data_IF_663916310350
#
_entry.id   IF_663916310350
#
_cell.length_a   1.000
_cell.length_b   1.000
_cell.length_c   1.000
_cell.angle_alpha   90.00
_cell.angle_beta   90.00
_cell.angle_gamma   90.00
#
_symmetry.space_group_name_H-M   'P 1'
#
loop_
_entity.id
_entity.type
_entity.pdbx_description
1 polymer ?
#
# COMPACT_ATOMS: atom_id res chain seq x y z
N UNK A 1 33.12 45.57 -13.13
CA UNK A 1 31.63 44.96 -12.71
C UNK A 1 30.69 44.02 -13.74
N UNK A 2 30.66 43.76 -14.90
CA UNK A 2 30.39 43.45 -15.70
C UNK A 2 30.70 41.38 -15.48
N UNK A 3 31.62 41.41 -15.08
CA UNK A 3 32.01 40.04 -14.57
C UNK A 3 31.29 39.58 -13.43
N UNK A 4 31.40 40.07 -12.63
CA UNK A 4 29.99 39.95 -11.31
C UNK A 4 28.46 39.58 -11.43
N UNK A 5 28.43 40.10 -12.47
CA UNK A 5 26.64 39.96 -12.69
C UNK A 5 26.47 38.78 -13.73
N UNK A 6 27.76 38.51 -14.11
CA UNK A 6 27.69 37.32 -15.08
C UNK A 6 27.40 35.79 -14.13
N UNK A 7 28.29 35.81 -12.89
CA UNK A 7 29.01 35.01 -12.39
C UNK A 7 27.73 34.40 -11.32
N UNK A 8 26.94 35.58 -11.07
CA UNK A 8 25.73 35.96 -10.00
C UNK A 8 24.87 34.99 -10.38
N UNK A 9 24.34 35.42 -12.37
CA UNK A 9 23.68 34.86 -12.92
C UNK A 9 23.34 33.37 -13.33
N UNK A 10 24.75 32.32 -13.01
CA UNK A 10 25.30 31.04 -13.07
C UNK A 10 25.21 30.62 -11.71
N UNK A 11 25.31 31.04 -10.72
CA UNK A 11 24.60 30.63 -9.74
C UNK A 11 23.32 30.19 -9.64
N UNK A 12 22.34 31.66 -9.86
CA UNK A 12 20.95 31.51 -9.71
C UNK A 12 20.67 30.17 -10.83
N UNK A 13 20.95 29.90 -11.46
CA UNK A 13 20.61 28.47 -12.50
C UNK A 13 20.79 27.35 -12.09
N UNK A 14 21.94 27.48 -10.81
CA UNK A 14 22.55 26.45 -10.38
C UNK A 14 21.17 25.96 -9.17
N UNK A 15 21.10 26.58 -8.39
CA UNK A 15 19.95 26.41 -7.39
C UNK A 15 18.49 25.65 -7.85
N UNK A 16 17.85 26.32 -9.35
CA UNK A 16 17.09 25.70 -10.03
C UNK A 16 17.07 24.36 -10.61
N UNK A 17 18.06 23.94 -10.75
CA UNK A 17 18.09 22.28 -11.10
C UNK A 17 18.03 21.49 -9.34
N UNK A 18 18.64 22.09 -8.65
CA UNK A 18 18.52 21.29 -7.23
C UNK A 18 16.98 20.95 -6.38
N UNK A 19 16.41 21.90 -6.76
CA UNK A 19 14.59 22.11 -6.44
C UNK A 19 13.92 21.26 -7.13
N UNK A 20 14.38 20.23 -8.37
CA UNK A 20 13.42 18.85 -9.42
C UNK A 20 13.75 17.98 -8.28
N UNK A 21 12.73 17.61 -7.86
CA UNK A 21 12.24 16.15 -7.17
C UNK A 21 11.48 15.47 -7.77
N UNK A 22 11.47 14.19 -7.74
CA UNK A 22 10.15 13.10 -8.30
C UNK A 22 9.11 13.27 -7.31
N UNK A 23 7.94 13.40 -7.59
CA UNK A 23 7.03 13.00 -6.50
C UNK A 23 6.52 11.52 -6.16
N UNK A 24 7.11 11.88 -4.72
CA UNK A 24 6.54 10.46 -3.79
C UNK A 24 4.68 9.62 -3.80
N UNK A 25 4.98 8.60 -4.35
CA UNK A 25 3.30 7.39 -4.07
C UNK A 25 3.16 7.08 -2.53
N UNK A 26 2.35 7.81 -2.22
CA UNK A 26 2.44 6.85 -0.75
C UNK A 26 2.03 5.26 -0.96
N UNK A 27 2.41 4.30 -0.64
CA UNK A 27 1.88 3.09 -0.43
C UNK A 27 0.26 2.51 -0.61
N UNK A 28 0.22 1.52 -1.47
CA UNK A 28 -0.99 1.14 -1.65
C UNK A 28 -1.46 0.17 -1.80
N UNK A 29 -3.00 -0.35 -1.04
CA UNK A 29 -2.98 -2.31 -1.48
C UNK A 29 -4.53 -2.41 -1.65
N UNK A 30 -4.69 -3.32 -2.57
CA UNK A 30 -6.03 -3.93 -2.79
C UNK A 30 -6.00 -5.59 -2.41
N UNK A 31 -7.83 -6.06 -2.29
CA UNK A 31 -7.69 -7.29 -1.70
C UNK A 31 -8.24 -7.85 -2.71
N UNK A 32 -7.41 -9.53 -3.34
CA UNK A 32 -8.15 -10.29 -4.11
C UNK A 32 -8.52 -11.48 -3.24
N UNK A 33 -9.90 -12.05 -3.14
CA UNK A 33 -10.82 -13.07 -2.91
C UNK A 33 -10.18 -14.43 -3.60
N UNK A 34 -9.39 -15.47 -3.75
CA UNK A 34 -9.79 -16.32 -4.16
C UNK A 34 -10.39 -17.39 -3.91
N UNK A 35 -11.19 -17.49 -3.01
CA UNK A 35 -12.26 -18.24 -2.06
C UNK A 35 -13.33 -18.30 -2.64
N UNK A 36 -14.21 -19.21 -2.76
CA UNK A 36 -15.63 -19.78 -2.76
C UNK A 36 -17.01 -18.59 -1.89
N UNK A 37 -16.35 -18.12 -0.73
CA UNK A 37 -17.28 -17.15 0.24
C UNK A 37 -16.95 -15.99 0.58
N UNK A 38 -17.02 -14.92 1.01
CA UNK A 38 -16.55 -13.65 1.17
C UNK A 38 -15.37 -13.72 2.12
N UNK A 39 -15.12 -12.41 2.26
CA UNK A 39 -14.05 -12.48 2.78
C UNK A 39 -13.71 -11.15 3.67
N UNK A 40 -13.69 -10.60 4.81
CA UNK A 40 -13.78 -9.38 5.46
C UNK A 40 -12.25 -8.85 6.12
N UNK A 41 -12.07 -8.24 6.03
CA UNK A 41 -10.29 -7.78 6.49
C UNK A 41 -10.69 -6.37 7.25
N UNK A 42 -9.78 -6.08 8.28
CA UNK A 42 -9.02 -5.35 9.12
C UNK A 42 -7.89 -5.03 9.07
N UNK A 43 -7.89 -3.93 8.61
CA UNK A 43 -6.31 -3.46 8.45
C UNK A 43 -5.75 -2.25 9.18
N UNK A 44 -4.88 -2.70 10.16
CA UNK A 44 -4.12 -1.70 10.99
C UNK A 44 -3.26 -1.19 10.39
N UNK A 45 -2.91 0.28 10.13
CA UNK A 45 -1.71 0.99 9.75
C UNK A 45 -0.72 1.30 10.85
N UNK A 46 0.56 1.89 10.76
CA UNK A 46 1.45 2.42 11.28
C UNK A 46 0.66 3.54 12.04
N UNK A 47 0.13 4.74 11.31
CA UNK A 47 -0.35 5.42 11.69
C UNK A 47 -1.52 5.57 12.59
N UNK A 48 -1.93 4.47 13.35
CA UNK A 48 -3.19 4.24 13.99
C UNK A 48 -4.28 4.00 13.67
N UNK A 49 -4.40 4.16 12.09
CA UNK A 49 -5.75 3.92 11.37
C UNK A 49 -5.82 2.53 11.45
N UNK A 50 -7.21 2.50 11.29
CA UNK A 50 -7.91 1.31 10.82
C UNK A 50 -8.85 1.11 9.80
N UNK A 51 -8.46 0.11 8.88
CA UNK A 51 -9.12 0.44 7.70
C UNK A 51 -10.25 -0.99 7.20
N UNK A 52 -11.28 -0.97 6.91
CA UNK A 52 -12.14 -2.18 7.30
C UNK A 52 -12.82 -2.07 5.38
N UNK A 53 -12.51 -3.42 4.97
CA UNK A 53 -12.88 -4.23 3.69
C UNK A 53 -13.49 -4.93 4.19
N UNK A 54 -15.03 -4.88 3.91
CA UNK A 54 -15.79 -5.65 4.23
C UNK A 54 -16.81 -6.52 2.99
N UNK A 55 -16.90 -7.89 3.11
CA UNK A 55 -17.71 -8.62 2.36
C UNK A 55 -16.90 -8.37 0.49
N UNK A 56 -15.67 -8.54 0.26
CA UNK A 56 -14.71 -9.15 -0.60
C UNK A 56 -15.55 -10.06 -1.32
N UNK A 57 -16.25 -10.39 -2.41
CA UNK A 57 -17.18 -10.86 -3.00
C UNK A 57 -16.21 -12.05 -3.34
N UNK A 58 -16.48 -13.42 -4.13
CA UNK A 58 -15.66 -14.81 -4.19
C UNK A 58 -15.20 -14.30 -5.69
N UNK A 59 -14.16 -14.43 -5.84
CA UNK A 59 -13.29 -14.15 -7.05
C UNK A 59 -12.91 -12.94 -7.78
N UNK A 60 -13.36 -11.82 -6.82
CA UNK A 60 -12.94 -10.51 -7.00
C UNK A 60 -12.00 -9.91 -6.41
N UNK A 61 -11.37 -8.90 -7.20
CA UNK A 61 -10.37 -7.87 -6.22
C UNK A 61 -11.08 -6.59 -6.04
N UNK A 62 -10.80 -5.60 -4.79
CA UNK A 62 -11.49 -5.04 -4.37
C UNK A 62 -10.25 -3.51 -5.43
N UNK A 63 -10.71 -2.37 -5.36
CA UNK A 63 -10.37 -1.11 -5.55
C UNK A 63 -8.75 -1.20 -4.42
N UNK A 64 -7.98 -0.23 -5.18
CA UNK A 64 -6.43 0.05 -4.33
C UNK A 64 -6.79 1.13 -3.27
N UNK A 65 -6.45 0.84 -2.19
CA UNK A 65 -6.31 2.00 -0.92
C UNK A 65 -4.55 2.49 -0.12
N UNK A 66 -4.74 3.83 -0.04
CA UNK A 66 -3.39 4.41 -0.04
C UNK A 66 -3.49 3.72 1.69
N UNK A 67 -2.34 3.80 1.77
CA UNK A 67 -1.88 3.58 3.51
C UNK A 67 -0.66 4.09 3.99
N UNK A 68 -0.35 4.71 5.16
CA UNK A 68 0.78 4.99 5.80
C UNK A 68 1.42 4.14 5.51
N UNK A 69 3.07 4.34 5.37
CA UNK A 69 4.58 3.96 5.34
C UNK A 69 4.42 3.06 6.70
N UNK A 70 4.90 1.92 6.53
CA UNK A 70 5.43 1.35 8.27
C UNK A 70 4.57 -0.38 7.83
N UNK A 71 4.51 -0.68 9.07
CA UNK A 71 3.93 -1.70 9.14
C UNK A 71 2.77 -1.43 9.17
N UNK A 72 2.20 -2.97 8.25
CA UNK A 72 0.25 -2.91 7.85
C UNK A 72 0.40 -4.22 8.68
N UNK A 73 -0.78 -4.07 9.44
CA UNK A 73 -1.12 -5.46 10.29
C UNK A 73 -2.45 -6.01 9.64
N UNK A 74 -3.03 -6.68 9.48
CA UNK A 74 -4.44 -7.74 8.32
C UNK A 74 -4.90 -8.74 9.39
N UNK A 75 -6.22 -8.84 9.69
CA UNK A 75 -6.77 -10.00 10.32
C UNK A 75 -7.70 -9.67 9.39
N UNK A 76 -8.21 -10.71 8.92
CA UNK A 76 -9.12 -11.65 8.21
C UNK A 76 -9.77 -12.87 8.41
N UNK A 77 -11.50 -12.13 7.97
CA UNK A 77 -12.59 -13.13 8.80
C UNK A 77 -13.37 -13.95 7.30
N UNK A 78 -13.04 -15.31 7.01
CA UNK A 78 -13.82 -15.79 6.16
C UNK A 78 -14.96 -16.16 6.36
N UNK A 79 -16.02 -15.81 5.62
CA UNK A 79 -17.53 -16.71 5.92
C UNK A 79 -17.35 -18.11 5.29
N UNK A 80 -18.39 -18.92 6.59
CA UNK A 80 -17.79 -20.23 6.73
C UNK A 80 -16.91 -20.41 7.37
N UNK A 81 -15.70 -19.83 7.96
CA UNK A 81 -14.44 -20.49 8.55
C UNK A 81 -15.09 -19.80 10.02
N UNK A 82 -14.55 -20.94 11.62
CA UNK A 82 -14.58 -20.21 12.31
C UNK A 82 -12.81 -19.99 12.97
N UNK A 83 -13.24 -18.83 12.91
CA UNK A 83 -11.31 -18.33 13.51
C UNK A 83 -11.02 -17.11 12.63
N UNK A 84 -10.37 -16.42 13.06
CA UNK A 84 -9.35 -15.20 12.01
C UNK A 84 -7.85 -15.97 11.52
N UNK A 85 -7.79 -14.71 10.77
CA UNK A 85 -6.58 -15.68 9.63
C UNK A 85 -5.59 -13.74 9.78
N UNK A 86 -3.96 -13.84 10.03
CA UNK A 86 -3.43 -12.40 9.99
C UNK A 86 -2.29 -12.82 9.26
N UNK A 87 -2.56 -11.60 8.47
CA UNK A 87 -0.75 -11.43 8.02
C UNK A 87 -0.53 -10.13 8.11
N UNK A 88 0.79 -9.55 7.88
CA UNK A 88 1.73 -8.21 7.97
C UNK A 88 2.55 -7.98 6.81
N UNK A 89 2.47 -7.00 6.65
CA UNK A 89 4.00 -6.38 5.49
C UNK A 89 4.57 -4.71 5.80
N UNK A 90 5.13 -4.59 5.47
CA UNK A 90 6.03 -3.15 5.79
C UNK A 90 5.52 -2.45 3.80
N UNK A 91 4.61 -1.39 4.50
CA UNK A 91 4.47 -0.56 3.19
C UNK A 91 5.51 0.28 3.28
N UNK A 92 6.02 0.52 1.75
CA UNK A 92 6.98 1.14 1.39
C UNK A 92 6.50 2.08 0.09
N UNK A 93 7.08 3.47 0.14
CA UNK A 93 6.70 4.35 -0.89
C UNK A 93 6.69 4.01 -2.29
N UNK A 94 6.13 4.43 -3.05
CA UNK A 94 5.77 3.80 -4.44
C UNK A 94 5.78 2.49 -4.76
N UNK A 95 5.14 1.68 -3.51
CA UNK A 95 5.10 0.56 -3.48
C UNK A 95 3.05 0.28 -3.88
N UNK A 96 3.45 -1.09 -4.41
CA UNK A 96 1.59 -1.31 -4.39
C UNK A 96 1.56 -2.99 -4.32
N UNK A 97 1.11 -3.47 -3.31
CA UNK A 97 0.50 -4.74 -2.92
C UNK A 97 -0.77 -5.08 -3.35
N UNK A 98 -0.84 -6.34 -2.94
CA UNK A 98 -2.06 -7.02 -3.43
C UNK A 98 -2.16 -8.27 -2.25
N UNK A 99 -2.97 -8.16 -1.42
CA UNK A 99 -3.64 -9.38 -0.33
C UNK A 99 -4.62 -9.64 -0.81
N UNK A 100 -3.91 -11.44 -1.22
CA UNK A 100 -4.39 -12.43 -1.59
C UNK A 100 -5.13 -13.41 -0.51
N UNK A 101 -6.26 -13.42 -0.50
CA UNK A 101 -6.97 -14.59 0.23
C UNK A 101 -6.92 -16.18 -0.59
N UNK A 102 -6.26 -16.85 0.25
CA UNK A 102 -6.19 -17.61 -0.83
C UNK A 102 -7.04 -18.73 -0.93
N UNK A 103 -7.55 -19.77 -1.82
CA UNK A 103 -8.01 -20.98 -1.64
C UNK A 103 -7.95 -22.27 -1.15
N UNK A 104 -7.05 -22.67 0.32
CA UNK A 104 -6.35 -22.86 0.69
C UNK A 104 -7.32 -23.80 1.85
N UNK A 105 -6.67 -25.02 1.95
CA UNK A 105 -7.11 -25.60 3.44
C UNK A 105 -6.11 -26.08 4.47
N UNK A 106 -5.60 -25.44 5.41
CA UNK A 106 -6.41 -24.22 5.84
C UNK A 106 -6.31 -23.16 4.85
N UNK A 107 -7.16 -21.83 5.15
CA UNK A 107 -6.85 -21.05 4.63
C UNK A 107 -5.50 -20.33 4.79
N UNK A 108 -5.22 -19.49 3.52
CA UNK A 108 -4.14 -18.75 4.12
C UNK A 108 -3.96 -17.23 3.60
N UNK A 109 -3.44 -16.12 4.00
CA UNK A 109 -3.30 -15.15 3.43
C UNK A 109 -1.85 -14.71 2.85
N UNK A 110 -1.67 -14.24 1.65
CA UNK A 110 -0.67 -13.89 1.24
C UNK A 110 -0.69 -12.45 0.69
N UNK A 111 0.69 -11.81 0.90
CA UNK A 111 0.82 -10.25 0.00
C UNK A 111 1.98 -10.22 -0.40
N UNK A 112 1.41 -10.23 -2.32
CA UNK A 112 1.99 -9.83 -3.07
C UNK A 112 2.88 -8.20 -3.97
N UNK A 113 3.62 -7.99 -3.84
CA UNK A 113 4.09 -6.76 -5.16
C UNK A 113 4.38 -7.31 -6.11
N UNK A 114 4.04 -5.91 -6.98
CA UNK A 114 4.51 -6.55 -8.54
C UNK A 114 6.00 -6.23 -8.75
#
# INVERSE_FOLDING_TARGET
MKYLISLFAIFLMMSVVACSTDPENPPKFRVRNDRATDASLQVKTSGGNTININNVAPGTTSAYQEVATGQVDITVTIQGQSGQYTAGFLAQINQSYTVVVANTTPPSINVISP
#
